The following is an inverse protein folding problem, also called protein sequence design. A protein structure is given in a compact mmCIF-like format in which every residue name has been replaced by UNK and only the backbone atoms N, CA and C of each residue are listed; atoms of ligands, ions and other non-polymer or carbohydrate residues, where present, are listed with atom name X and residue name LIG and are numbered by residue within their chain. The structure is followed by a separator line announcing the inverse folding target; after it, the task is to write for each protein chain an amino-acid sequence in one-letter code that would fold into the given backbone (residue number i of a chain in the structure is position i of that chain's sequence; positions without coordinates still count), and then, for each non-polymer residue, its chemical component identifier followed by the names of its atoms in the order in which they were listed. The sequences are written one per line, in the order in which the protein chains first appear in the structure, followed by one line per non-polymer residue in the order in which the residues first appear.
data_IF_873089620177
#
_entry.id   IF_873089620177
#
_cell.length_a   1.000
_cell.length_b   1.000
_cell.length_c   1.000
_cell.angle_alpha   90.00
_cell.angle_beta   90.00
_cell.angle_gamma   90.00
#
_symmetry.space_group_name_H-M   'P 1'
#
loop_
_entity.id
_entity.type
_entity.pdbx_description
1 polymer ?
#
# COMPACT_ATOMS: atom_id res chain seq x y z
N UNK A 1 -17.65 -12.37 -17.63
CA UNK A 1 -16.39 -10.56 -17.80
C UNK A 1 -15.84 -10.58 -16.76
N UNK A 2 -16.68 -10.26 -15.48
CA UNK A 2 -16.48 -10.38 -14.05
C UNK A 2 -15.35 -11.08 -13.76
N UNK A 3 -15.57 -12.90 -13.89
CA UNK A 3 -13.95 -13.60 -13.52
C UNK A 3 -13.68 -13.61 -14.26
N UNK A 4 -13.61 -13.02 -15.54
CA UNK A 4 -11.59 -13.20 -16.19
C UNK A 4 -11.26 -11.83 -15.74
N UNK A 5 -11.49 -10.49 -15.32
CA UNK A 5 -11.45 -9.48 -15.04
C UNK A 5 -10.47 -9.59 -13.42
N UNK A 6 -11.02 -10.46 -12.83
CA UNK A 6 -10.58 -10.59 -11.00
C UNK A 6 -9.25 -11.64 -11.65
N UNK A 7 -9.42 -12.91 -12.42
CA UNK A 7 -8.21 -13.29 -12.86
C UNK A 7 -6.99 -12.47 -13.56
N UNK A 8 -7.40 -11.72 -14.12
CA UNK A 8 -6.44 -10.47 -14.77
C UNK A 8 -5.46 -9.92 -13.73
N UNK A 9 -6.72 -9.27 -12.52
CA UNK A 9 -5.60 -8.69 -11.27
C UNK A 9 -4.89 -9.76 -10.79
N UNK A 10 -5.87 -10.98 -10.42
CA UNK A 10 -4.80 -12.00 -9.51
C UNK A 10 -3.42 -12.41 -10.38
N UNK A 11 -3.25 -12.16 -11.84
CA UNK A 11 -2.35 -12.69 -12.63
C UNK A 11 -1.07 -11.84 -12.40
N UNK A 12 -1.38 -10.58 -12.27
CA UNK A 12 -0.70 -9.41 -12.24
C UNK A 12 0.19 -9.79 -10.90
N UNK A 13 -1.14 -10.00 -9.69
CA UNK A 13 -0.64 -9.86 -8.68
C UNK A 13 -0.19 -11.68 -7.78
N UNK A 14 0.71 -12.21 -8.61
CA UNK A 14 1.74 -13.40 -8.55
C UNK A 14 1.60 -13.16 -7.25
N UNK A 15 1.80 -14.89 -6.91
CA UNK A 15 2.18 -15.05 -5.55
C UNK A 15 3.85 -14.42 -4.89
N UNK A 16 4.64 -13.92 -5.82
CA UNK A 16 6.27 -13.67 -5.29
C UNK A 16 6.20 -12.31 -5.48
N UNK A 17 5.10 -11.17 -6.16
CA UNK A 17 4.63 -10.08 -6.53
C UNK A 17 4.18 -9.58 -4.78
N UNK A 18 3.42 -10.46 -4.30
CA UNK A 18 2.71 -10.26 -3.01
C UNK A 18 3.64 -10.62 -2.10
N UNK A 19 4.56 -11.24 -1.75
CA UNK A 19 5.45 -11.31 -0.88
C UNK A 19 6.35 -10.73 -1.37
N UNK A 20 6.74 -9.70 -2.26
CA UNK A 20 7.90 -8.68 -2.33
C UNK A 20 7.39 -7.38 -1.04
N UNK A 21 5.88 -7.22 -1.93
CA UNK A 21 5.09 -6.19 -1.38
C UNK A 21 4.96 -6.48 0.49
N UNK A 22 4.60 -7.58 0.98
CA UNK A 22 4.65 -8.09 2.14
C UNK A 22 5.93 -7.73 2.87
N UNK A 23 6.99 -7.96 2.09
CA UNK A 23 8.48 -7.44 3.01
C UNK A 23 8.84 -6.03 2.91
N UNK A 24 8.38 -5.85 2.03
CA UNK A 24 8.19 -3.95 2.34
C UNK A 24 7.76 -3.44 3.16
N UNK A 25 6.31 -4.42 3.09
CA UNK A 25 5.61 -3.60 4.52
C UNK A 25 6.29 -3.75 6.26
N UNK A 26 6.42 -5.57 6.03
CA UNK A 26 6.93 -6.04 7.12
C UNK A 26 8.18 -4.96 7.38
N UNK A 27 9.40 -4.94 6.76
CA UNK A 27 10.68 -4.22 6.86
C UNK A 27 10.31 -3.05 7.12
N UNK A 28 9.04 -2.44 6.70
CA UNK A 28 8.92 -0.79 6.94
C UNK A 28 8.49 -0.44 8.59
N UNK A 29 7.69 -1.68 9.27
CA UNK A 29 6.42 -1.60 10.20
C UNK A 29 8.02 -1.95 11.29
N UNK A 30 9.08 -2.80 10.86
CA UNK A 30 10.07 -2.82 12.10
C UNK A 30 10.74 -1.74 11.91
N UNK A 31 11.45 -1.27 10.95
CA UNK A 31 11.82 0.12 11.20
C UNK A 31 11.28 1.43 11.74
N UNK A 32 10.20 1.14 12.45
CA UNK A 32 9.50 1.99 12.40
C UNK A 32 9.45 1.90 14.38
N UNK A 33 8.69 0.36 14.54
CA UNK A 33 8.75 0.45 15.93
C UNK A 33 9.90 0.44 16.39
N UNK A 34 11.01 0.14 15.81
CA UNK A 34 12.57 0.30 16.33
C UNK A 34 12.83 1.36 16.03
N UNK A 35 12.22 2.88 15.45
CA UNK A 35 12.45 4.13 15.86
C UNK A 35 11.78 4.66 17.10
N UNK A 36 10.56 4.22 17.40
CA UNK A 36 9.46 4.14 18.38
C UNK A 36 10.37 4.04 19.55
N UNK A 37 10.69 2.87 19.78
CA UNK A 37 11.37 2.05 20.74
C UNK A 37 13.00 2.79 21.17
N UNK A 38 13.73 3.12 20.38
CA UNK A 38 14.96 4.06 20.49
C UNK A 38 15.07 5.27 21.19
N UNK A 39 13.94 5.79 20.80
CA UNK A 39 13.55 7.31 21.05
C UNK A 39 12.52 7.19 21.95
N UNK A 40 11.85 6.31 23.03
CA UNK A 40 11.00 6.17 23.70
C UNK A 40 10.93 7.36 24.50
N UNK A 41 11.60 7.86 24.89
CA UNK A 41 11.77 8.97 25.73
C UNK A 41 10.87 10.56 25.13
N UNK A 42 11.15 10.85 23.78
CA UNK A 42 10.24 11.41 22.82
C UNK A 42 8.92 10.94 22.50
N UNK A 43 8.48 9.66 21.95
CA UNK A 43 8.01 9.16 21.63
C UNK A 43 6.99 8.40 22.71
N UNK A 44 6.70 8.38 23.81
CA UNK A 44 5.89 7.93 25.05
C UNK A 44 5.49 8.93 26.07
N UNK A 45 6.04 10.27 25.44
CA UNK A 45 5.13 11.32 26.29
C UNK A 45 3.38 11.85 25.61
N UNK A 46 2.33 12.34 27.07
CA UNK A 46 1.39 12.28 26.38
C UNK A 46 0.89 13.43 25.48
N UNK A 47 1.77 13.93 24.82
CA UNK A 47 1.49 14.41 23.57
C UNK A 47 2.14 14.17 22.15
N UNK A 48 2.88 12.57 22.49
CA UNK A 48 3.16 12.05 21.22
C UNK A 48 1.46 11.06 20.98
N UNK A 49 0.75 11.76 20.93
CA UNK A 49 -1.07 11.12 20.21
C UNK A 49 -0.63 10.02 19.55
N UNK A 50 -1.66 9.07 19.06
CA UNK A 50 -1.94 8.31 18.20
C UNK A 50 -1.72 8.64 17.02
N UNK A 51 -1.88 10.03 16.52
CA UNK A 51 -1.80 10.42 15.41
C UNK A 51 -0.66 11.09 14.75
N UNK A 52 0.35 11.35 15.30
CA UNK A 52 1.64 11.70 14.76
C UNK A 52 2.62 10.09 14.61
N UNK A 53 1.91 8.72 15.60
CA UNK A 53 2.64 7.67 15.20
C UNK A 53 1.97 7.13 13.82
N UNK A 54 0.86 7.31 13.54
CA UNK A 54 -0.06 6.85 12.61
C UNK A 54 0.79 7.84 11.04
N UNK A 55 0.80 8.95 11.45
CA UNK A 55 1.01 10.02 10.15
C UNK A 55 3.13 9.40 9.85
N UNK A 56 3.65 9.11 10.95
CA UNK A 56 5.17 8.75 10.81
C UNK A 56 5.40 7.00 10.27
N UNK A 57 4.45 6.11 10.85
CA UNK A 57 4.00 5.52 10.27
C UNK A 57 3.65 5.30 8.45
N UNK A 58 3.25 5.56 8.57
CA UNK A 58 2.74 5.88 7.23
C UNK A 58 3.52 6.88 5.92
N UNK A 59 4.74 7.67 6.61
CA UNK A 59 5.68 8.00 5.81
C UNK A 59 6.44 6.93 5.84
N UNK A 60 7.31 6.42 6.98
CA UNK A 60 7.70 5.19 6.84
C UNK A 60 7.41 4.45 5.63
N UNK A 61 6.50 3.88 5.65
CA UNK A 61 5.87 2.72 4.75
C UNK A 61 5.71 3.53 3.27
N UNK A 62 5.03 4.25 3.15
CA UNK A 62 5.45 5.27 1.66
C UNK A 62 6.81 5.15 1.31
N UNK A 63 7.36 5.69 1.81
CA UNK A 63 9.22 6.33 2.00
C UNK A 63 9.75 4.60 0.99
N UNK A 64 9.55 3.87 1.64
CA UNK A 64 10.46 2.29 1.68
C UNK A 64 9.65 2.22 -0.01
N UNK A 65 8.69 2.53 -0.45
CA UNK A 65 8.87 2.86 -1.82
C UNK A 65 9.28 3.60 -2.92
N UNK A 66 9.61 4.36 -2.52
CA UNK A 66 10.43 5.37 -3.54
C UNK A 66 11.50 4.54 -4.24
N UNK A 67 11.85 5.22 -5.51
CA UNK A 67 12.88 4.35 -6.52
C UNK A 67 13.59 3.86 -5.83
N UNK A 68 14.26 4.99 -4.75
CA UNK A 68 15.83 4.62 -4.35
C UNK A 68 15.89 3.25 -3.35
N UNK A 69 15.07 3.25 -2.58
CA UNK A 69 15.15 1.81 -1.81
C UNK A 69 14.20 0.76 -2.37
N UNK A 70 14.18 0.57 -3.48
CA UNK A 70 13.34 -0.50 -4.31
C UNK A 70 14.65 -1.50 -4.12
N UNK A 71 14.35 -2.78 -4.22
CA UNK A 71 15.19 -3.49 -4.62
C UNK A 71 15.39 -3.79 -6.19
N UNK A 72 16.15 -4.14 -7.18
CA UNK A 72 16.86 -4.17 -8.14
C UNK A 72 15.97 -4.45 -9.26
N UNK A 73 14.88 -6.07 -8.77
CA UNK A 73 13.79 -6.79 -9.27
C UNK A 73 12.76 -6.71 -8.37
N UNK A 74 12.51 -5.10 -8.25
CA UNK A 74 10.75 -5.00 -7.52
C UNK A 74 9.55 -5.08 -8.90
N UNK A 75 8.82 -5.91 -8.42
CA UNK A 75 8.03 -6.07 -9.84
C UNK A 75 6.88 -5.50 -10.39
N UNK A 76 6.92 -4.22 -9.53
CA UNK A 76 6.07 -2.74 -10.06
C UNK A 76 7.17 -1.93 -10.63
N UNK A 77 6.43 -1.01 -11.77
CA UNK A 77 6.71 0.35 -11.99
C UNK A 77 6.15 1.54 -10.61
N UNK A 78 7.38 2.00 -10.32
CA UNK A 78 7.12 2.87 -9.19
C UNK A 78 7.31 4.25 -9.74
N UNK A 79 5.76 5.43 -9.50
CA UNK A 79 5.94 6.38 -10.16
C UNK A 79 4.99 6.90 -8.64
N UNK A 80 6.09 8.58 -8.36
CA UNK A 80 5.74 9.26 -7.46
C UNK A 80 4.38 10.37 -7.54
N UNK A 81 3.46 10.01 -7.25
CA UNK A 81 2.19 10.99 -7.18
C UNK A 81 2.30 12.26 -6.05
N UNK A 82 2.43 13.58 -6.86
CA UNK A 82 2.22 14.92 -6.11
C UNK A 82 0.59 14.86 -5.48
N UNK A 83 0.76 14.77 -4.42
CA UNK A 83 -0.71 15.28 -4.29
C UNK A 83 -0.81 16.52 -3.41
N UNK A 84 -2.22 17.57 -3.23
CA UNK A 84 -2.44 18.72 -3.06
C UNK A 84 -1.33 18.96 -1.73
N UNK A 85 -0.48 20.01 -1.39
CA UNK A 85 0.56 20.15 -0.60
C UNK A 85 1.63 19.45 -0.26
N UNK A 86 2.30 19.14 0.33
CA UNK A 86 3.95 18.18 0.63
C UNK A 86 3.68 16.83 0.28
N UNK A 87 2.63 16.38 -0.04
CA UNK A 87 2.02 14.65 0.44
C UNK A 87 2.39 14.07 -1.01
N UNK A 88 3.13 13.15 -0.46
CA UNK A 88 3.76 11.99 -1.97
C UNK A 88 2.88 10.33 -2.03
N UNK A 89 2.29 9.77 -2.37
CA UNK A 89 1.70 8.65 -2.53
C UNK A 89 2.54 7.78 -3.58
N UNK A 90 3.08 6.63 -3.62
CA UNK A 90 3.84 5.72 -4.81
C UNK A 90 2.31 5.21 -5.25
N UNK A 91 2.41 5.11 -6.73
CA UNK A 91 1.54 4.27 -7.66
C UNK A 91 2.68 2.90 -7.96
N UNK A 92 2.28 2.02 -7.71
CA UNK A 92 2.60 0.82 -8.18
C UNK A 92 1.90 0.72 -9.63
N UNK A 93 2.70 0.29 -10.26
CA UNK A 93 1.85 -0.68 -12.02
C UNK A 93 2.60 -1.63 -11.93
N UNK A 94 1.69 -2.97 -12.10
CA UNK A 94 2.14 -4.21 -12.89
C UNK A 94 1.17 -4.17 -13.24
N UNK A 95 1.66 -4.74 -15.10
CA UNK A 95 0.29 -5.35 -16.22
C UNK A 95 -0.48 -4.11 -16.33
N UNK A 96 -1.80 -4.57 -16.15
CA UNK A 96 -3.08 -3.81 -16.24
C UNK A 96 -3.45 -3.31 -14.51
N UNK A 97 -3.03 -3.59 -13.84
CA UNK A 97 -3.43 -3.36 -12.51
C UNK A 97 -2.18 -1.93 -11.87
N UNK A 98 -3.06 -0.89 -11.08
CA UNK A 98 -2.30 0.13 -10.33
C UNK A 98 -2.92 -0.29 -8.96
N UNK A 99 -1.70 0.16 -8.13
CA UNK A 99 -1.69 -0.20 -6.57
C UNK A 99 -1.33 1.40 -5.82
N UNK A 100 -2.22 1.65 -4.88
CA UNK A 100 -1.68 2.78 -4.17
C UNK A 100 -1.62 2.50 -2.80
N UNK A 101 -0.98 2.59 -1.49
CA UNK A 101 -0.92 2.34 -0.16
C UNK A 101 -1.62 3.01 0.25
N UNK A 102 -2.19 2.46 1.43
CA UNK A 102 -2.83 3.13 2.50
C UNK A 102 -3.06 2.49 3.89
N UNK A 103 -2.81 2.53 5.09
CA UNK A 103 -3.66 2.48 6.59
C UNK A 103 -5.19 2.48 6.32
N UNK A 104 -5.68 1.00 6.58
CA UNK A 104 -6.62 0.98 6.86
C UNK A 104 -7.29 -0.23 7.83
N UNK A 105 -8.97 0.54 8.01
CA UNK A 105 -9.00 0.01 9.67
C UNK A 105 -9.46 -1.28 9.93
N UNK A 106 -10.22 -2.30 8.35
CA UNK A 106 -10.16 -3.55 8.56
C UNK A 106 -9.99 -4.04 6.70
N UNK A 107 -9.96 -5.57 6.27
CA UNK A 107 -10.18 -5.42 5.10
C UNK A 107 -11.47 -5.12 4.32
N UNK A 108 -12.37 -4.89 5.05
CA UNK A 108 -13.75 -4.59 4.36
C UNK A 108 -14.09 -3.46 4.25
N UNK A 109 -12.98 -2.49 4.57
CA UNK A 109 -13.39 -0.42 4.50
C UNK A 109 -12.21 -0.15 3.91
N UNK A 110 -12.53 0.87 3.10
CA UNK A 110 -11.79 1.26 2.24
C UNK A 110 -11.22 2.51 3.27
N UNK A 111 -9.88 2.88 2.54
CA UNK A 111 -9.14 4.62 3.62
C UNK A 111 -10.44 5.75 3.14
N UNK A 112 -9.66 6.67 4.00
CA UNK A 112 -10.07 7.64 3.42
C UNK A 112 -10.47 8.33 1.87
N UNK A 113 -10.96 8.64 1.35
CA UNK A 113 -11.73 9.06 -0.01
C UNK A 113 -10.62 9.80 -0.35
N UNK A 114 -10.19 10.53 -1.52
CA UNK A 114 -9.30 11.39 -2.08
C UNK A 114 -9.70 11.11 -3.47
N UNK A 115 -9.18 12.43 -4.27
CA UNK A 115 -9.82 12.70 -5.29
C UNK A 115 -9.26 11.29 -6.67
N UNK A 116 -7.77 11.50 -6.81
CA UNK A 116 -6.84 10.51 -7.07
C UNK A 116 -7.21 9.32 -6.95
N UNK A 117 -7.93 8.51 -5.77
CA UNK A 117 -8.85 7.20 -5.28
C UNK A 117 -9.50 6.81 -6.42
N UNK A 118 -10.87 8.25 -5.89
CA UNK A 118 -11.66 8.20 -6.85
C UNK A 118 -11.58 7.73 -8.63
N UNK A 119 -10.40 8.33 -8.78
CA UNK A 119 -10.22 9.05 -10.52
C UNK A 119 -9.30 7.27 -10.81
N UNK A 120 -8.73 6.92 -10.11
CA UNK A 120 -7.88 5.71 -10.24
C UNK A 120 -9.77 4.48 -10.30
N UNK A 121 -10.83 4.74 -9.61
CA UNK A 121 -11.45 3.58 -9.42
C UNK A 121 -12.24 3.62 -10.56
N UNK A 122 -12.51 5.05 -11.07
CA UNK A 122 -12.96 4.33 -12.31
C UNK A 122 -12.57 3.50 -13.39
N UNK A 123 -11.36 2.68 -13.27
CA UNK A 123 -11.23 1.91 -14.65
C UNK A 123 -11.52 -0.12 -13.68
N UNK A 124 -12.46 0.27 -12.32
CA UNK A 124 -13.37 -0.99 -12.20
C UNK A 124 -14.39 -1.34 -12.14
N UNK A 125 -14.77 -0.03 -13.36
CA UNK A 125 -16.36 -0.18 -13.93
C UNK A 125 -16.51 -1.31 -14.41
N UNK A 126 -16.18 -2.29 -14.86
CA UNK A 126 -16.51 -3.82 -15.22
C UNK A 126 -16.36 -4.90 -14.30
N UNK A 127 -15.58 -4.04 -12.90
CA UNK A 127 -15.78 -5.14 -11.88
C UNK A 127 -17.27 -4.47 -11.17
N UNK A 128 -17.75 -3.80 -11.27
CA UNK A 128 -19.10 -3.02 -10.41
C UNK A 128 -20.30 -3.49 -10.88
N UNK A 129 -20.93 -4.38 -10.59
CA UNK A 129 -21.78 -5.36 -11.70
C UNK A 129 -22.95 -4.78 -12.04
N UNK A 130 -23.14 -3.57 -12.82
CA UNK A 130 -23.86 -3.20 -13.09
C UNK A 130 -24.42 -2.96 -14.49
N UNK A 131 -25.28 -3.46 -14.81
CA UNK A 131 -26.07 -3.32 -16.65
C UNK A 131 -26.06 -1.53 -16.72
N UNK A 132 -25.05 -0.89 -16.97
CA UNK A 132 -25.27 0.43 -17.63
C UNK A 132 -25.86 0.06 -19.42
N UNK A 133 -27.17 0.22 -19.48
CA UNK A 133 -27.71 0.93 -20.52
C UNK A 133 -27.07 1.90 -21.44
N UNK A 134 -26.11 2.08 -22.27
CA UNK A 134 -25.62 3.14 -23.18
C UNK A 134 -26.45 3.72 -24.37
N UNK A 135 -27.62 3.83 -24.01
CA UNK A 135 -28.14 4.70 -25.10
C UNK A 135 -27.60 6.01 -25.48
N UNK A 136 -26.84 6.19 -26.88
CA UNK A 136 -26.13 7.16 -27.51
C UNK A 136 -24.83 7.28 -26.77
N UNK A 137 -23.29 6.85 -26.94
CA UNK A 137 -22.24 7.50 -27.01
C UNK A 137 -21.41 6.13 -26.92
N UNK A 138 -20.29 5.98 -28.29
CA UNK A 138 -19.39 5.01 -28.70
C UNK A 138 -18.07 4.74 -27.34
N UNK A 139 -18.48 4.63 -26.30
CA UNK A 139 -17.14 3.75 -25.27
C UNK A 139 -16.98 3.04 -26.00
N UNK A 140 -15.26 3.71 -26.28
CA UNK A 140 -14.01 2.66 -26.45
C UNK A 140 -13.96 2.75 -25.10
N UNK A 141 -13.88 1.36 -24.18
CA UNK A 141 -13.19 1.59 -23.20
C UNK A 141 -11.83 0.58 -23.09
N UNK A 142 -11.03 1.34 -23.77
CA UNK A 142 -9.66 0.92 -24.18
C UNK A 142 -8.58 1.87 -23.35
N UNK A 143 -8.45 1.04 -21.80
CA UNK A 143 -6.69 1.39 -21.67
C UNK A 143 -6.81 1.46 -20.08
N UNK A 144 -8.11 2.01 -19.41
CA UNK A 144 -7.77 2.72 -18.36
C UNK A 144 -7.17 1.36 -16.80
N UNK A 145 -6.44 1.16 -16.49
CA UNK A 145 -5.78 0.00 -15.45
C UNK A 145 -6.66 -0.38 -14.63
N UNK A 146 -6.83 -1.28 -14.37
CA UNK A 146 -7.81 -1.85 -12.91
C UNK A 146 -6.69 -1.23 -11.73
N UNK A 147 -7.79 -0.70 -10.58
CA UNK A 147 -7.44 -0.12 -9.41
C UNK A 147 -7.50 -1.31 -8.25
N UNK A 148 -5.90 -0.99 -7.64
CA UNK A 148 -6.30 -1.64 -5.99
C UNK A 148 -5.84 -0.91 -4.83
N UNK A 149 -5.90 -1.15 -3.42
CA UNK A 149 -5.03 -0.61 -2.44
C UNK A 149 -4.28 -1.32 -1.90
N UNK A 150 -3.18 -1.55 -1.20
CA UNK A 150 -2.15 -2.18 -0.97
C UNK A 150 -2.45 -1.69 0.97
N UNK A 151 -3.65 -2.40 0.91
CA UNK A 151 -4.45 -1.64 2.98
C UNK A 151 -3.56 -2.52 3.82
N UNK A 152 -3.15 -1.93 4.86
CA UNK A 152 -2.24 -2.81 5.96
C UNK A 152 -2.80 -2.11 7.26
N UNK A 153 -3.45 -3.12 8.05
CA UNK A 153 -3.76 -3.16 9.36
C UNK A 153 -3.21 -2.64 10.40
N UNK A 154 -2.97 -1.82 10.93
CA UNK A 154 -1.70 -1.75 12.23
C UNK A 154 -2.39 -1.38 13.44
N UNK A 155 -2.02 -1.76 14.53
CA UNK A 155 -2.28 -1.51 16.05
C UNK A 155 -1.49 -2.55 16.63
N UNK A 156 -1.45 -1.97 17.97
CA UNK A 156 -0.52 -1.90 19.57
C UNK A 156 0.50 -2.68 18.61
N UNK A 157 1.46 -2.02 18.08
CA UNK A 157 2.61 -1.45 17.71
C UNK A 157 3.12 -3.07 16.42
N UNK A 158 1.77 -3.65 16.18
CA UNK A 158 2.06 -4.53 14.96
C UNK A 158 1.50 -4.41 13.78
N UNK A 159 1.84 -5.13 12.68
CA UNK A 159 0.74 -5.41 11.68
C UNK A 159 0.24 -6.64 11.58
N UNK A 160 -1.30 -6.30 11.77
CA UNK A 160 -2.27 -7.01 11.97
C UNK A 160 -3.01 -7.81 10.42
N UNK A 161 -3.01 -6.95 9.58
CA UNK A 161 -3.79 -7.38 8.30
C UNK A 161 -2.88 -6.93 7.21
N UNK A 162 -2.70 -7.71 5.55
CA UNK A 162 -2.25 -6.87 4.90
C UNK A 162 -3.08 -7.79 3.78
N UNK A 163 -3.29 -6.47 2.70
CA UNK A 163 -4.69 -7.17 1.97
C UNK A 163 -4.10 -5.94 0.41
N UNK A 164 -4.76 -6.53 -0.75
CA UNK A 164 -5.19 -5.56 -1.97
C UNK A 164 -6.68 -5.17 -1.53
N UNK A 165 -7.11 -4.50 -1.67
CA UNK A 165 -8.46 -3.72 -1.89
C UNK A 165 -9.18 -3.07 -2.68
N UNK A 166 -9.91 -4.36 -3.72
CA UNK A 166 -10.38 -3.40 -4.65
C UNK A 166 -11.63 -2.86 -4.84
N UNK A 167 -11.60 -0.89 -5.07
CA UNK A 167 -12.86 -0.24 -4.62
C UNK A 167 -13.76 -0.72 -5.70
N UNK A 168 -15.43 -0.39 -5.75
CA UNK A 168 -16.16 -0.18 -7.04
C UNK A 168 -15.73 1.13 -7.72
N UNK A 169 -16.20 1.43 -8.53
CA UNK A 169 -15.84 2.32 -9.44
C UNK A 169 -15.97 4.06 -9.26
N UNK A 170 -16.95 4.08 -7.84
CA UNK A 170 -17.01 5.45 -7.15
C UNK A 170 -16.41 5.35 -6.10
N UNK A 171 -15.78 4.31 -5.51
CA UNK A 171 -15.25 4.35 -4.41
C UNK A 171 -16.23 4.17 -3.02
N UNK A 172 -16.86 3.73 -3.33
CA UNK A 172 -18.14 3.69 -2.00
C UNK A 172 -17.99 2.48 -1.44
N UNK A 173 -17.62 1.11 -1.92
CA UNK A 173 -17.80 -0.22 -1.34
C UNK A 173 -16.02 -0.85 -1.65
N UNK A 174 -16.00 -1.97 -1.18
CA UNK A 174 -15.00 -3.30 -1.22
C UNK A 174 -15.75 -4.04 -2.34
N UNK A 175 -15.59 -4.37 -3.53
CA UNK A 175 -15.62 -5.18 -4.76
C UNK A 175 -15.39 -6.69 -4.23
N UNK A 176 -13.56 -6.35 -3.67
CA UNK A 176 -12.87 -7.59 -3.50
C UNK A 176 -11.81 -7.53 -2.71
N UNK A 177 -11.13 -8.14 -1.96
CA UNK A 177 -10.31 -7.91 -1.28
C UNK A 177 -9.36 -9.32 -1.60
N UNK A 178 -7.78 -9.30 -1.97
CA UNK A 178 -6.81 -9.83 -1.65
C UNK A 178 -5.94 -10.46 -0.51
N UNK A 179 -6.24 -11.18 0.04
CA UNK A 179 -4.91 -11.11 1.19
C UNK A 179 -3.86 -11.56 1.27
N UNK A 180 -3.07 -10.77 1.44
CA UNK A 180 -1.43 -10.97 1.54
C UNK A 180 -1.25 -11.91 2.52
N UNK A 181 -0.99 -13.29 3.03
CA UNK A 181 -0.47 -14.11 4.05
C UNK A 181 0.45 -13.21 4.99
N UNK A 182 0.62 -13.32 6.24
CA UNK A 182 1.51 -12.69 7.36
C UNK A 182 1.65 -13.62 7.67
N UNK A 183 3.24 -14.41 7.45
CA UNK A 183 3.91 -15.28 7.84
C UNK A 183 4.55 -14.84 9.00
N UNK A 184 3.85 -15.08 10.02
CA UNK A 184 4.65 -14.87 11.48
C UNK A 184 5.68 -16.31 12.09
N UNK A 185 7.02 -15.51 11.85
CA UNK A 185 7.94 -16.81 12.10
C UNK A 185 7.97 -17.39 13.34
N UNK A 186 6.71 -18.60 12.91
CA UNK A 186 7.90 -20.04 14.02
C UNK A 186 8.62 -20.09 14.29
N UNK A 187 9.21 -20.27 15.12
CA UNK A 187 10.57 -20.78 15.50
C UNK A 187 11.03 -21.78 14.54
N UNK A 188 11.53 -20.98 13.31
CA UNK A 188 11.99 -22.27 12.37
C UNK A 188 13.50 -21.84 12.12
N UNK A 189 14.53 -23.06 12.87
CA UNK A 189 15.98 -22.64 12.73
C UNK A 189 16.24 -22.56 11.48
N UNK A 190 16.88 -21.75 11.18
CA UNK A 190 17.95 -21.31 9.73
C UNK A 190 17.19 -20.83 8.49
N UNK A 191 16.15 -20.17 8.42
CA UNK A 191 15.46 -19.01 7.09
C UNK A 191 15.90 -17.67 7.83
N UNK A 192 17.17 -17.39 6.87
CA UNK A 192 17.70 -15.89 7.38
C UNK A 192 16.51 -14.85 6.68
N UNK A 193 16.28 -14.23 7.91
CA UNK A 193 15.41 -13.25 7.50
C UNK A 193 15.46 -12.44 6.61
N UNK A 194 14.83 -12.89 5.22
CA UNK A 194 15.04 -12.29 3.79
C UNK A 194 14.58 -10.84 3.70
N UNK A 195 15.18 -9.88 4.51
CA UNK A 195 14.97 -8.48 4.44
C UNK A 195 15.23 -8.02 2.64
N UNK A 196 14.70 -7.32 2.02
CA UNK A 196 14.66 -6.96 0.57
C UNK A 196 15.03 -5.74 0.28
N UNK A 197 14.94 -4.79 1.34
CA UNK A 197 14.69 -3.32 1.79
C UNK A 197 16.03 -3.15 2.73
N UNK A 198 16.57 -1.86 2.05
CA UNK A 198 18.07 -1.80 2.81
C UNK A 198 17.89 -1.02 3.95
N UNK A 199 17.07 -1.26 5.23
CA UNK A 199 16.61 -1.13 6.11
C UNK A 199 17.83 -0.17 7.13
N UNK A 200 18.74 -0.02 7.07
CA UNK A 200 20.12 1.00 7.78
C UNK A 200 20.25 2.46 6.38
N UNK A 201 19.98 2.37 5.39
CA UNK A 201 20.15 3.23 4.26
C UNK A 201 18.53 3.86 4.64
N UNK A 202 17.51 3.21 4.49
CA UNK A 202 15.72 3.92 4.93
C UNK A 202 15.90 4.77 6.26
N UNK A 203 16.61 4.12 7.44
CA UNK A 203 16.60 4.55 8.65
C UNK A 203 17.39 5.60 8.79
N UNK A 204 18.67 5.76 7.93
CA UNK A 204 19.35 7.41 7.94
C UNK A 204 18.81 8.30 7.07
N UNK A 205 18.30 7.50 6.09
CA UNK A 205 17.03 8.90 5.36
C UNK A 205 16.03 9.66 6.11
N UNK A 206 15.42 9.24 6.92
CA UNK A 206 13.97 9.34 7.65
C UNK A 206 14.95 9.79 8.46
N UNK A 207 15.77 10.07 9.54
CA UNK A 207 16.29 10.60 10.68
C UNK A 207 16.76 11.99 9.94
N UNK A 208 17.00 11.78 8.67
CA UNK A 208 18.01 13.24 8.26
C UNK A 208 16.46 13.95 8.13
N UNK A 209 16.03 13.58 7.22
CA UNK A 209 14.49 14.45 6.86
C UNK A 209 14.12 14.77 8.33
N UNK A 210 13.74 14.39 9.40
CA UNK A 210 13.17 14.16 10.66
C UNK A 210 14.31 15.64 11.07
N UNK A 211 15.60 15.75 11.25
CA UNK A 211 16.35 16.76 11.66
C UNK A 211 15.92 18.19 10.79
N UNK A 212 15.84 18.33 9.49
CA UNK A 212 15.90 19.07 8.51
C UNK A 212 14.54 19.98 8.53
N UNK A 213 13.65 19.17 9.53
CA UNK A 213 12.24 19.98 9.80
C UNK A 213 12.33 20.88 10.62
N UNK A 214 13.50 21.17 11.22
CA UNK A 214 14.04 22.51 12.14
C UNK A 214 14.38 23.76 10.93
#
# INVERSE_FOLDING_TARGET
MYENILRDIENDLDKESLRKLFLMIKDSTEIFNDLVGRESDIFSGKFFCSDIKTRMLNFIITRAFSPNFLPRNFPFDVEILSLQGAYHTPKLKKGNTILTISKVKNKNKLPSRADYKEEYSRGNLHISEQLKFVFDEEYSVEGIPYYGILGYEFSKDKLKGLNIIVPDENFKKVVKTIPIPIIHSVKVTEIEEETILDKDNLKKDILNQIKNLK
#
